data_IF_035612184600
#
_entry.id   IF_035612184600
#
_cell.length_a   1.000
_cell.length_b   1.000
_cell.length_c   1.000
_cell.angle_alpha   90.00
_cell.angle_beta   90.00
_cell.angle_gamma   90.00
#
_symmetry.space_group_name_H-M   'P 1'
#
loop_
_entity.id
_entity.type
_entity.pdbx_description
1 polymer ?
#
# COMPACT_ATOMS: atom_id res chain seq x y z
N UNK A 1 44.39 -20.43 -38.10
CA UNK A 1 45.89 -21.15 -37.17
C UNK A 1 45.13 -20.74 -35.93
N UNK A 2 44.40 -21.95 -35.56
CA UNK A 2 44.15 -23.17 -34.76
C UNK A 2 44.81 -22.91 -33.72
N UNK A 3 44.37 -23.70 -32.53
CA UNK A 3 43.54 -24.51 -32.06
C UNK A 3 43.56 -24.33 -30.52
N UNK A 4 42.42 -23.70 -29.64
CA UNK A 4 42.40 -24.30 -28.20
C UNK A 4 40.73 -24.67 -28.13
N UNK A 5 40.76 -26.61 -28.27
CA UNK A 5 39.94 -26.74 -28.08
C UNK A 5 39.24 -27.34 -26.38
N UNK A 6 38.75 -27.03 -25.90
CA UNK A 6 37.96 -26.89 -25.01
C UNK A 6 36.80 -27.75 -24.80
N UNK A 7 36.09 -29.07 -24.85
CA UNK A 7 34.83 -29.99 -24.78
C UNK A 7 34.49 -29.89 -23.35
N UNK A 8 33.91 -28.65 -23.21
CA UNK A 8 33.30 -28.60 -21.86
C UNK A 8 31.80 -28.02 -21.86
N UNK A 9 31.58 -27.07 -23.10
CA UNK A 9 30.13 -26.84 -23.30
C UNK A 9 29.27 -27.50 -24.62
N UNK A 10 29.48 -28.50 -23.95
CA UNK A 10 27.99 -29.47 -25.41
C UNK A 10 27.34 -30.69 -24.61
N UNK A 11 26.96 -30.32 -23.00
CA UNK A 11 25.85 -30.99 -22.86
C UNK A 11 24.80 -31.23 -21.99
N UNK A 12 23.96 -29.34 -22.45
CA UNK A 12 22.75 -28.67 -21.76
C UNK A 12 21.78 -28.83 -21.83
N UNK A 13 21.47 -29.33 -23.65
CA UNK A 13 20.88 -29.19 -24.03
C UNK A 13 20.37 -30.37 -24.75
N UNK A 14 20.01 -31.42 -23.97
CA UNK A 14 19.17 -32.72 -24.33
C UNK A 14 19.22 -33.83 -23.52
N UNK A 15 18.79 -33.18 -22.09
CA UNK A 15 18.16 -34.31 -20.84
C UNK A 15 17.22 -33.70 -20.10
N UNK A 16 16.63 -32.14 -20.63
CA UNK A 16 15.55 -31.80 -20.33
C UNK A 16 13.96 -32.07 -20.68
N UNK A 17 14.01 -33.17 -21.63
CA UNK A 17 12.84 -33.68 -22.09
C UNK A 17 12.30 -35.00 -21.12
N UNK A 18 11.67 -34.47 -19.81
CA UNK A 18 10.80 -34.85 -18.88
C UNK A 18 11.07 -34.89 -17.89
N UNK A 19 10.28 -33.46 -17.72
CA UNK A 19 9.65 -32.76 -16.74
C UNK A 19 8.31 -32.21 -16.90
N UNK A 20 6.91 -32.56 -16.63
CA UNK A 20 5.75 -32.47 -15.96
C UNK A 20 5.14 -30.96 -16.40
N UNK A 21 4.64 -30.92 -17.40
CA UNK A 21 3.59 -29.46 -17.80
C UNK A 21 3.30 -28.67 -16.37
N UNK A 22 3.73 -27.79 -15.78
CA UNK A 22 2.98 -26.48 -15.37
C UNK A 22 3.18 -25.20 -15.54
N UNK A 23 2.24 -25.05 -16.18
CA UNK A 23 2.66 -23.52 -16.80
C UNK A 23 2.88 -22.21 -16.25
N UNK A 24 3.40 -21.74 -16.53
CA UNK A 24 4.41 -20.62 -16.17
C UNK A 24 3.42 -19.49 -16.76
N UNK A 25 2.69 -19.13 -15.71
CA UNK A 25 1.67 -17.78 -16.03
C UNK A 25 2.51 -16.45 -15.80
N UNK A 26 2.63 -15.84 -16.75
CA UNK A 26 3.68 -14.92 -17.12
C UNK A 26 3.92 -13.68 -16.56
N UNK A 27 5.04 -14.00 -15.08
CA UNK A 27 5.41 -13.09 -14.36
C UNK A 27 6.27 -11.87 -15.05
N UNK A 28 5.52 -11.36 -15.70
CA UNK A 28 6.27 -9.93 -16.32
C UNK A 28 5.87 -8.62 -15.19
N UNK A 29 7.00 -8.64 -14.15
CA UNK A 29 6.27 -7.85 -13.08
C UNK A 29 6.77 -7.95 -11.42
N UNK A 30 6.84 -9.09 -11.52
CA UNK A 30 6.77 -9.53 -10.02
C UNK A 30 8.53 -9.32 -9.45
N UNK A 31 8.30 -8.66 -8.31
CA UNK A 31 9.39 -8.61 -7.36
C UNK A 31 9.45 -9.47 -6.35
N UNK A 32 10.86 -9.76 -6.39
CA UNK A 32 10.55 -11.43 -5.46
C UNK A 32 10.60 -10.97 -3.62
N UNK A 33 10.34 -11.71 -3.36
CA UNK A 33 10.17 -11.56 -1.91
C UNK A 33 11.08 -11.26 -1.28
N UNK A 34 11.69 -11.89 -1.63
CA UNK A 34 13.48 -11.35 -0.83
C UNK A 34 14.29 -10.05 -1.13
N UNK A 35 13.74 -9.36 -2.04
CA UNK A 35 14.47 -8.15 -2.59
C UNK A 35 12.93 -7.39 -2.28
N UNK A 36 12.01 -7.40 -2.03
CA UNK A 36 10.85 -6.51 -1.95
C UNK A 36 10.75 -5.60 -1.03
N UNK A 37 11.20 -5.71 -0.04
CA UNK A 37 11.77 -4.88 0.57
C UNK A 37 12.57 -3.40 0.90
N UNK A 38 13.84 -3.94 0.38
CA UNK A 38 14.80 -3.17 0.01
C UNK A 38 14.87 -2.15 -1.34
N UNK A 39 13.96 -2.87 -2.55
CA UNK A 39 13.35 -2.62 -3.67
C UNK A 39 11.87 -1.39 -3.16
N UNK A 40 11.30 -1.60 -2.37
CA UNK A 40 9.86 -0.68 -2.24
C UNK A 40 10.37 0.10 -1.09
N UNK A 41 11.70 -0.25 -0.15
CA UNK A 41 12.03 1.07 0.42
C UNK A 41 12.79 2.52 -0.29
N UNK A 42 13.75 1.72 -1.27
CA UNK A 42 14.50 2.28 -2.40
C UNK A 42 13.61 3.63 -2.99
N UNK A 43 12.37 2.69 -3.53
CA UNK A 43 11.41 3.79 -3.62
C UNK A 43 11.03 4.92 -2.85
N UNK A 44 10.81 4.92 -1.46
CA UNK A 44 10.24 5.62 -0.65
C UNK A 44 11.47 6.54 -0.34
N UNK A 45 12.69 6.37 -0.06
CA UNK A 45 14.03 6.57 0.19
C UNK A 45 14.21 7.85 -1.05
N UNK A 46 14.18 7.74 -2.45
CA UNK A 46 14.13 8.39 -3.46
C UNK A 46 13.08 9.19 -3.46
N UNK A 47 11.74 9.04 -2.70
CA UNK A 47 10.57 10.56 -2.79
C UNK A 47 10.97 10.82 -1.77
N UNK A 48 10.76 10.25 -0.93
CA UNK A 48 11.28 11.40 0.26
C UNK A 48 12.75 12.25 0.01
N UNK A 49 13.93 11.95 -0.31
CA UNK A 49 14.33 13.17 -0.86
C UNK A 49 14.74 14.00 -1.75
N UNK A 50 13.58 13.78 -2.85
CA UNK A 50 13.33 14.68 -3.70
C UNK A 50 12.05 15.48 -3.69
N UNK A 51 10.99 15.10 -2.66
CA UNK A 51 10.08 15.74 -2.13
C UNK A 51 9.37 17.07 -2.21
N UNK A 52 10.33 17.87 -1.40
CA UNK A 52 10.54 19.32 -1.39
C UNK A 52 11.76 19.70 -2.22
N UNK A 53 12.73 19.27 -2.50
CA UNK A 53 13.84 20.09 -3.20
C UNK A 53 13.56 19.60 -4.59
N UNK A 54 13.17 18.65 -5.04
CA UNK A 54 13.59 18.52 -6.46
C UNK A 54 12.58 18.28 -7.16
N UNK A 55 10.79 18.09 -6.76
CA UNK A 55 9.80 18.18 -7.63
C UNK A 55 9.14 19.58 -7.10
N UNK A 56 9.25 20.26 -9.25
CA UNK A 56 8.33 21.51 -9.22
C UNK A 56 7.21 21.43 -8.92
N UNK A 57 7.00 22.59 -8.06
CA UNK A 57 4.79 22.46 -8.56
C UNK A 57 4.26 22.34 -9.64
N UNK A 58 4.97 22.58 -10.56
CA UNK A 58 3.96 22.41 -12.08
C UNK A 58 4.06 20.42 -12.32
N UNK A 59 5.06 20.02 -11.43
CA UNK A 59 5.23 18.30 -11.72
C UNK A 59 4.76 17.65 -10.89
N UNK A 60 4.28 17.86 -9.52
CA UNK A 60 3.58 17.31 -8.80
C UNK A 60 2.76 16.62 -8.65
N UNK A 61 1.83 17.14 -9.13
CA UNK A 61 0.53 15.68 -9.67
C UNK A 61 1.06 14.51 -10.66
N UNK A 62 1.96 14.57 -11.16
CA UNK A 62 2.62 13.41 -11.70
C UNK A 62 3.24 12.23 -10.98
N UNK A 63 3.89 13.09 -9.47
CA UNK A 63 4.10 12.38 -8.37
C UNK A 63 2.94 11.82 -7.38
N UNK A 64 2.69 12.36 -7.43
CA UNK A 64 0.97 12.29 -6.34
C UNK A 64 0.94 10.92 -7.19
N UNK A 65 0.18 10.81 -8.22
CA UNK A 65 -0.14 9.81 -9.19
C UNK A 65 0.70 8.32 -9.19
N UNK A 66 1.78 8.89 -8.90
CA UNK A 66 3.22 7.71 -8.99
C UNK A 66 3.12 6.88 -7.65
N UNK A 67 3.24 7.63 -6.60
CA UNK A 67 2.51 7.62 -5.43
C UNK A 67 1.21 6.39 -5.07
N UNK A 68 0.28 6.97 -5.80
CA UNK A 68 -1.06 6.12 -6.28
C UNK A 68 -0.74 4.81 -6.47
N UNK A 69 -0.26 5.04 -7.79
CA UNK A 69 0.26 3.83 -8.78
C UNK A 69 0.88 2.55 -7.62
N UNK A 70 2.16 3.05 -6.91
CA UNK A 70 2.92 2.49 -6.49
C UNK A 70 1.95 1.54 -5.14
N UNK A 71 1.60 2.63 -4.14
CA UNK A 71 0.67 1.57 -3.40
C UNK A 71 -0.08 0.73 -3.94
N UNK A 72 -0.78 1.11 -4.98
CA UNK A 72 -1.80 -0.26 -5.60
C UNK A 72 -1.04 -0.94 -6.20
N UNK A 73 0.12 -1.14 -6.52
CA UNK A 73 0.49 -2.10 -6.91
C UNK A 73 1.51 -3.19 -5.64
N UNK A 74 1.51 -2.45 -4.90
CA UNK A 74 2.55 -3.51 -3.56
C UNK A 74 1.22 -3.87 -3.17
N UNK A 75 -0.36 -3.44 -2.77
CA UNK A 75 -1.70 -4.04 -2.11
C UNK A 75 -1.65 -5.07 -3.22
N UNK A 76 -1.75 -4.96 -4.72
CA UNK A 76 -1.98 -5.91 -5.80
C UNK A 76 -0.93 -7.24 -5.57
N UNK A 77 0.67 -6.37 -4.86
CA UNK A 77 1.35 -7.70 -5.12
C UNK A 77 1.36 -8.76 -3.69
N UNK A 78 0.74 -8.35 -2.87
CA UNK A 78 0.32 -9.13 -1.69
C UNK A 78 -0.44 -9.47 -1.99
N UNK A 79 -2.00 -9.11 -2.59
CA UNK A 79 -3.36 -9.88 -3.26
C UNK A 79 -2.68 -11.00 -4.12
N UNK A 80 -1.68 -10.76 -4.99
CA UNK A 80 -1.77 -11.88 -5.96
C UNK A 80 -0.92 -13.27 -5.36
N UNK A 81 -0.50 -13.51 -4.26
CA UNK A 81 0.08 -14.51 -3.50
C UNK A 81 -0.90 -14.67 -2.14
N UNK A 82 -2.05 -14.41 -2.55
CA UNK A 82 -3.19 -14.85 -1.68
C UNK A 82 -3.00 -14.68 -0.10
N UNK A 83 -2.00 -13.28 -0.22
CA UNK A 83 -2.05 -12.72 1.57
C UNK A 83 -0.73 -13.96 2.24
N UNK A 84 0.02 -14.04 1.09
CA UNK A 84 1.31 -14.79 1.86
C UNK A 84 1.55 -13.72 3.24
N UNK A 85 2.09 -14.21 4.37
CA UNK A 85 2.59 -13.48 5.37
C UNK A 85 3.93 -12.92 5.19
N UNK A 86 4.78 -13.54 4.54
CA UNK A 86 6.10 -12.88 3.86
C UNK A 86 5.96 -11.75 3.47
N UNK A 87 5.41 -11.79 2.14
CA UNK A 87 5.11 -10.63 1.47
C UNK A 87 4.22 -9.32 2.18
N UNK A 88 3.13 -9.68 3.47
CA UNK A 88 2.69 -8.95 3.93
C UNK A 88 3.52 -8.22 4.53
N UNK A 89 4.59 -8.63 5.25
CA UNK A 89 5.14 -8.04 6.36
C UNK A 89 6.07 -7.19 5.97
N UNK A 90 6.83 -7.96 4.70
CA UNK A 90 7.62 -7.01 3.81
C UNK A 90 6.91 -5.49 3.60
N UNK A 91 5.57 -5.34 3.14
CA UNK A 91 4.93 -4.18 2.90
C UNK A 91 4.89 -3.79 3.91
N UNK A 92 4.29 -4.11 4.99
CA UNK A 92 3.97 -3.50 6.47
C UNK A 92 5.35 -2.86 6.77
N UNK A 93 6.54 -3.68 7.19
CA UNK A 93 7.70 -2.93 7.28
C UNK A 93 8.13 -1.48 6.71
N UNK A 94 8.01 -1.83 5.33
CA UNK A 94 8.49 -0.47 4.33
C UNK A 94 7.59 0.51 4.66
N UNK A 95 6.19 0.15 4.68
CA UNK A 95 5.00 1.18 5.44
C UNK A 95 5.14 2.16 6.63
N UNK A 96 5.48 1.19 7.84
CA UNK A 96 5.89 1.47 9.09
C UNK A 96 6.96 2.14 8.99
N UNK A 97 8.31 1.86 8.06
CA UNK A 97 9.67 2.56 8.05
C UNK A 97 9.78 3.74 7.39
N UNK A 98 9.34 4.44 6.76
CA UNK A 98 8.77 5.23 5.38
C UNK A 98 7.17 6.08 5.72
N UNK A 99 6.61 6.36 5.18
CA UNK A 99 5.41 6.98 4.67
C UNK A 99 4.72 6.94 6.24
N UNK A 100 4.42 6.06 6.80
CA UNK A 100 3.66 5.82 8.04
C UNK A 100 4.63 5.96 9.51
N UNK A 101 5.80 5.90 9.21
CA UNK A 101 6.98 5.88 10.24
C UNK A 101 6.25 7.34 11.91
N UNK A 102 6.89 6.32 13.16
CA UNK A 102 6.86 7.59 14.38
C UNK A 102 8.01 7.91 14.74
N UNK A 103 8.99 7.17 14.21
CA UNK A 103 10.21 7.49 14.66
C UNK A 103 11.11 8.29 14.26
N UNK A 104 10.72 7.96 13.00
CA UNK A 104 12.03 9.51 11.63
C UNK A 104 10.85 10.80 11.68
N UNK A 105 12.09 11.57 12.32
CA UNK A 105 11.19 12.81 12.21
C UNK A 105 11.37 13.25 10.99
N UNK A 106 9.96 14.39 11.05
CA UNK A 106 9.60 15.15 9.67
C UNK A 106 10.91 15.41 8.36
N UNK A 107 12.04 15.57 8.95
CA UNK A 107 13.44 15.74 8.30
C UNK A 107 13.15 14.52 7.58
N UNK A 108 13.42 13.37 7.79
CA UNK A 108 13.35 12.01 7.31
C UNK A 108 12.29 12.09 5.96
N UNK A 109 11.34 11.52 6.08
CA UNK A 109 9.87 11.80 5.33
C UNK A 109 9.43 12.87 5.43
N UNK A 110 9.35 13.93 4.16
CA UNK A 110 8.31 15.17 4.15
C UNK A 110 7.30 15.06 4.51
N UNK A 111 6.49 15.63 5.65
CA UNK A 111 5.09 16.19 5.72
C UNK A 111 3.89 15.45 4.68
N UNK A 112 4.42 16.45 3.41
CA UNK A 112 3.52 16.50 2.38
C UNK A 112 3.16 14.98 1.70
N UNK A 113 4.41 14.36 1.50
CA UNK A 113 4.53 12.66 1.23
C UNK A 113 3.48 11.95 1.76
N UNK A 114 3.82 12.33 3.40
CA UNK A 114 2.94 11.63 4.36
C UNK A 114 0.96 11.69 4.33
N UNK A 115 0.97 13.12 4.16
CA UNK A 115 -0.24 13.32 4.19
C UNK A 115 -0.64 12.79 3.34
N UNK A 116 0.12 12.89 2.03
CA UNK A 116 -1.12 12.61 0.48
C UNK A 116 -0.70 10.63 0.65
N UNK A 117 -0.25 10.03 1.26
CA UNK A 117 -0.14 8.37 1.71
C UNK A 117 -1.48 8.11 2.34
N UNK A 118 -1.82 9.55 3.80
CA UNK A 118 -3.16 9.14 4.59
C UNK A 118 -4.28 9.23 3.40
N UNK A 119 -4.11 10.03 2.16
CA UNK A 119 -4.99 10.71 1.78
C UNK A 119 -5.61 9.47 0.60
N UNK A 120 -4.70 8.81 0.53
CA UNK A 120 -4.72 7.31 -0.89
C UNK A 120 -5.14 6.38 -0.11
N UNK A 121 -4.47 5.95 0.99
CA UNK A 121 -4.00 4.24 1.76
C UNK A 121 -5.41 3.62 1.34
N UNK A 122 -6.63 4.02 1.43
CA UNK A 122 -8.04 3.43 1.71
C UNK A 122 -8.48 3.69 -0.03
N UNK A 123 -8.11 4.56 -0.97
CA UNK A 123 -8.47 4.32 -2.45
C UNK A 123 -7.80 2.98 -2.39
N UNK A 124 -6.44 3.17 -2.07
CA UNK A 124 -5.65 1.96 -3.53
C UNK A 124 -5.98 0.47 -2.62
N UNK A 125 -6.43 0.72 -1.85
CA UNK A 125 -6.70 -0.78 -1.16
C UNK A 125 -7.99 -1.23 -1.53
N UNK A 126 -9.07 -0.59 -1.84
CA UNK A 126 -9.93 -0.85 -2.85
C UNK A 126 -10.08 -1.06 -3.67
N UNK A 127 -9.27 -0.18 -4.93
CA UNK A 127 -8.58 -0.24 -6.27
C UNK A 127 -7.50 -1.44 -6.16
N UNK A 128 -6.60 -2.35 -5.38
CA UNK A 128 -6.34 -2.93 -5.13
C UNK A 128 -6.91 -4.55 -5.27
N UNK A 129 -8.57 -4.37 -5.05
CA UNK A 129 -8.99 -5.89 -4.63
C UNK A 129 -9.25 -6.37 -3.01
N UNK A 130 -8.49 -5.50 -2.68
CA UNK A 130 -8.34 -5.79 -1.13
C UNK A 130 -9.84 -5.97 -0.40
N UNK A 131 -9.88 -4.67 -0.40
CA UNK A 131 -11.81 -4.20 0.42
C UNK A 131 -12.60 -5.70 -0.03
N UNK A 132 -12.44 -5.51 -1.46
CA UNK A 132 -13.65 -6.78 -1.81
C UNK A 132 -13.71 -8.02 -1.59
N UNK A 133 -11.74 -8.08 -1.48
CA UNK A 133 -11.23 -9.84 -0.53
C UNK A 133 -12.05 -9.86 0.95
N UNK A 134 -11.73 -8.70 1.81
CA UNK A 134 -11.95 -8.66 2.79
C UNK A 134 -13.28 -8.84 3.15
N UNK A 135 -14.41 -7.89 2.46
CA UNK A 135 -15.80 -8.07 2.64
C UNK A 135 -16.59 -9.29 1.83
N UNK A 136 -15.73 -10.36 1.70
CA UNK A 136 -16.38 -11.69 1.18
C UNK A 136 -17.18 -11.76 -0.05
N UNK A 137 -16.74 -10.58 -0.80
CA UNK A 137 -17.40 -10.65 -2.02
C UNK A 137 -16.89 -11.23 -3.18
N UNK A 138 -17.71 -12.51 -3.48
CA UNK A 138 -17.41 -12.66 -4.80
C UNK A 138 -17.43 -11.50 -6.27
N UNK A 139 -16.05 -11.20 -6.89
CA UNK A 139 -16.35 -10.72 -8.12
C UNK A 139 -16.19 -11.44 -9.24
N UNK A 140 -17.46 -12.04 -9.50
CA UNK A 140 -17.78 -12.73 -10.47
C UNK A 140 -16.69 -12.36 -11.96
N UNK A 141 -16.13 -11.91 -11.78
CA UNK A 141 -14.97 -11.44 -12.93
C UNK A 141 -13.39 -11.60 -12.70
N UNK A 142 -13.26 -12.36 -11.72
CA UNK A 142 -11.81 -12.46 -11.07
C UNK A 142 -11.38 -13.79 -10.56
N UNK A 143 -10.26 -14.11 -12.05
CA UNK A 143 -9.80 -15.19 -12.26
C UNK A 143 -8.67 -15.55 -10.92
N UNK A 144 -8.88 -15.22 -9.96
CA UNK A 144 -8.11 -15.16 -8.59
C UNK A 144 -8.73 -16.19 -7.87
N UNK A 145 -7.82 -17.32 -7.56
CA UNK A 145 -8.57 -18.77 -6.34
C UNK A 145 -8.88 -17.51 -5.37
N UNK A 146 -10.23 -18.95 -4.72
CA UNK A 146 -11.00 -18.12 -3.31
C UNK A 146 -10.00 -17.99 -2.57
N UNK A 147 -10.39 -16.28 -2.21
CA UNK A 147 -9.15 -15.61 -1.25
C UNK A 147 -10.24 -16.17 0.33
N UNK A 148 -9.28 -16.01 1.54
CA UNK A 148 -9.75 -16.43 2.58
C UNK A 148 -10.00 -15.02 3.02
N UNK A 149 -11.30 -14.87 2.90
CA UNK A 149 -11.59 -13.16 3.59
C UNK A 149 -10.64 -12.38 5.00
N UNK A 150 -10.47 -13.79 5.98
CA UNK A 150 -9.72 -13.52 7.06
C UNK A 150 -8.49 -12.66 6.74
N UNK A 151 -7.67 -13.25 5.63
CA UNK A 151 -6.13 -13.24 5.27
C UNK A 151 -6.45 -11.19 4.91
N UNK A 152 -7.11 -11.24 3.83
CA UNK A 152 -7.34 -10.05 3.20
C UNK A 152 -7.63 -8.79 4.35
N UNK A 153 -8.68 -8.98 5.17
CA UNK A 153 -9.10 -8.52 6.71
C UNK A 153 -7.67 -7.94 7.34
N UNK A 154 -7.18 -9.03 7.79
CA UNK A 154 -6.01 -9.00 8.19
C UNK A 154 -4.77 -8.13 7.52
N UNK A 155 -4.59 -8.28 6.62
CA UNK A 155 -3.46 -6.78 5.97
C UNK A 155 -4.85 -5.54 5.83
N UNK A 156 -5.89 -5.34 5.88
CA UNK A 156 -6.29 -3.85 6.20
C UNK A 156 -6.26 -3.58 7.76
N UNK A 157 -6.21 -4.43 8.83
CA UNK A 157 -6.10 -4.13 10.12
C UNK A 157 -5.08 -3.52 10.13
N UNK A 158 -4.27 -4.32 9.73
CA UNK A 158 -2.33 -4.48 9.89
C UNK A 158 -2.31 -2.97 9.43
N UNK A 159 -2.59 -2.36 8.19
CA UNK A 159 -2.22 -1.21 7.78
C UNK A 159 -3.04 0.10 8.68
N UNK A 160 -4.20 -0.29 9.01
CA UNK A 160 -5.10 0.28 9.89
C UNK A 160 -4.52 0.49 11.27
N UNK A 161 -4.15 -0.67 12.11
CA UNK A 161 -3.10 0.03 13.10
C UNK A 161 -1.59 0.82 12.86
N UNK A 162 -1.03 0.77 11.73
CA UNK A 162 -0.27 1.68 11.55
C UNK A 162 -0.63 3.26 11.53
N UNK A 163 -1.64 3.29 10.82
CA UNK A 163 -2.46 4.72 10.86
C UNK A 163 -3.11 5.23 12.05
N UNK A 164 -3.28 3.86 13.06
CA UNK A 164 -3.65 4.41 14.28
C UNK A 164 -2.72 4.78 15.27
N UNK A 165 -1.65 4.39 15.03
CA UNK A 165 -0.49 4.95 15.84
C UNK A 165 0.13 6.66 15.54
N UNK A 166 -0.20 6.85 14.33
CA UNK A 166 0.16 8.13 13.57
C UNK A 166 -0.99 9.41 14.40
N UNK A 167 -1.70 8.84 15.06
CA UNK A 167 -3.26 10.08 15.68
C UNK A 167 -2.50 10.21 16.59
N UNK A 168 -1.88 9.46 17.66
CA UNK A 168 -1.45 9.81 19.14
C UNK A 168 0.27 10.61 18.75
N UNK A 169 0.98 10.67 19.65
CA UNK A 169 2.03 11.18 20.19
C UNK A 169 3.35 11.77 18.85
N UNK A 170 2.46 11.98 17.65
CA UNK A 170 3.59 12.27 16.38
C UNK A 170 3.19 13.43 16.44
N UNK A 171 4.82 14.68 16.29
CA UNK A 171 4.52 15.71 16.82
C UNK A 171 4.19 17.00 15.50
N UNK A 172 3.18 16.21 14.68
CA UNK A 172 2.25 16.74 13.86
C UNK A 172 1.07 17.08 13.69
N UNK A 173 0.22 18.06 14.19
CA UNK A 173 -1.18 18.12 14.37
C UNK A 173 -2.12 17.74 12.74
N UNK A 174 -1.26 18.55 11.75
CA UNK A 174 -2.12 17.87 10.28
C UNK A 174 -2.00 16.38 9.92
N UNK A 175 -0.91 16.02 10.48
CA UNK A 175 -1.12 14.66 10.18
C UNK A 175 -1.84 13.75 11.26
N UNK A 176 -1.73 13.96 12.35
CA UNK A 176 -2.71 13.25 13.37
C UNK A 176 -4.05 13.39 12.94
N UNK A 177 -4.90 14.66 12.76
CA UNK A 177 -5.85 15.26 12.26
C UNK A 177 -6.22 14.45 10.83
N UNK A 178 -5.29 14.15 10.29
CA UNK A 178 -5.61 13.22 8.29
C UNK A 178 -5.55 11.39 8.96
N UNK A 179 -4.63 11.20 9.70
CA UNK A 179 -4.36 9.48 10.27
C UNK A 179 -6.03 9.52 10.61
N UNK A 180 -7.00 10.48 11.67
CA UNK A 180 -7.80 10.09 12.17
C UNK A 180 -8.82 10.35 11.06
N UNK A 181 -9.24 11.43 10.67
CA UNK A 181 -10.09 11.17 9.29
C UNK A 181 -10.04 10.02 8.09
N UNK A 182 -9.08 9.73 7.92
CA UNK A 182 -8.74 8.18 6.85
C UNK A 182 -9.36 7.50 7.85
N UNK A 183 -8.98 7.05 9.08
CA UNK A 183 -9.56 5.72 9.75
C UNK A 183 -11.20 5.65 9.76
N UNK A 184 -11.81 6.88 9.97
CA UNK A 184 -13.26 7.03 9.53
C UNK A 184 -13.91 6.85 8.35
N UNK A 185 -13.08 5.97 7.34
CA UNK A 185 -13.67 5.96 5.68
C UNK A 185 -14.69 5.29 5.69
N UNK A 186 -16.39 4.84 5.30
CA UNK A 186 -16.97 4.02 5.40
C UNK A 186 -16.86 2.79 4.79
N UNK A 187 -16.05 2.21 4.09
CA UNK A 187 -15.36 1.43 3.17
C UNK A 187 -14.54 0.19 3.77
N UNK A 188 -14.27 0.77 5.22
CA UNK A 188 -13.13 0.31 6.09
C UNK A 188 -14.03 -0.89 6.92
N UNK A 189 -13.32 -1.90 6.88
CA UNK A 189 -14.19 -2.63 8.13
C UNK A 189 -14.52 -2.83 9.27
N UNK A 190 -13.77 -1.82 9.96
CA UNK A 190 -14.05 -1.52 11.40
C UNK A 190 -15.13 -0.15 10.85
N UNK A 191 -15.44 0.46 10.64
CA UNK A 191 -16.57 1.30 10.63
C UNK A 191 -17.89 1.26 10.88
N UNK A 192 -18.44 2.17 11.77
CA UNK A 192 -19.87 2.22 12.21
C UNK A 192 -20.50 3.27 11.73
N UNK A 193 -21.51 3.49 11.26
CA UNK A 193 -22.33 4.35 11.22
C UNK A 193 -22.79 4.91 12.03
N UNK A 194 -22.93 6.45 12.53
CA UNK A 194 -22.99 7.04 13.52
C UNK A 194 -25.07 6.98 13.33
N UNK A 195 -25.49 6.47 14.29
CA UNK A 195 -26.50 5.86 15.31
C UNK A 195 -27.44 7.58 14.86
N UNK A 196 -28.68 7.27 13.35
CA UNK A 196 -29.12 8.50 13.31
C UNK A 196 -29.95 8.95 14.70
N UNK A 197 -29.99 8.63 15.79
CA UNK A 197 -30.56 9.09 17.27
C UNK A 197 -29.35 10.26 17.90
N UNK A 198 -28.39 10.53 17.45
CA UNK A 198 -27.19 11.43 17.86
C UNK A 198 -27.31 12.66 17.35
N UNK A 199 -28.18 12.96 16.36
CA UNK A 199 -28.44 14.67 15.94
C UNK A 199 -29.93 15.04 16.51
N UNK A 200 -29.77 15.00 18.16
CA UNK A 200 -30.45 16.06 18.66
C UNK A 200 -29.63 16.80 19.75
N UNK A 201 -29.56 18.17 18.76
CA UNK A 201 -28.91 19.00 19.76
C UNK A 201 -27.19 19.91 19.44
N UNK A 202 -27.29 20.72 18.49
CA UNK A 202 -26.69 22.04 18.46
C UNK A 202 -27.54 22.95 18.10
N UNK A 203 -28.21 23.56 17.95
CA UNK A 203 -28.68 24.69 16.86
C UNK A 203 -28.92 25.52 17.94
N UNK A 204 -27.41 25.92 18.25
CA UNK A 204 -26.52 27.26 19.00
C UNK A 204 -27.03 28.54 18.33
N UNK A 205 -28.45 28.68 18.16
CA UNK A 205 -28.21 30.20 18.35
C UNK A 205 -27.77 31.25 17.47
N UNK A 206 -27.84 31.62 16.48
CA UNK A 206 -27.71 32.66 15.67
C UNK A 206 -28.55 34.08 16.13
N UNK A 207 -28.15 34.51 17.28
CA UNK A 207 -28.65 36.26 18.07
C UNK A 207 -28.56 37.11 16.70
N UNK A 208 -29.62 37.17 16.26
CA UNK A 208 -30.02 38.26 15.15
C UNK A 208 -29.19 39.53 15.65
N UNK A 209 -28.55 40.33 15.25
CA UNK A 209 -28.68 41.66 15.59
C UNK A 209 -29.96 42.39 15.41
N UNK A 210 -30.14 43.40 16.62
CA UNK A 210 -31.40 44.11 16.45
C UNK A 210 -30.51 45.93 16.30
N UNK A 211 -31.02 46.29 14.84
CA UNK A 211 -31.15 47.86 14.68
C UNK A 211 -31.69 48.59 15.57
#
# INVERSE_FOLDING_TARGET
MADANLPFIRNLASSASSQSSSQSSSSAGAVHPDCADAWMSAFWQVHAAEWTTGIDVLRMEKFLLLVRRFLCASFSWVRASAYDPARARALLSVLADWPLTTDRGLDAVPLGLRLHVLDVWVDELERAGVLADAAGGDDENDETSPVDPAKATALVDSVGALVRILTKDVPSKPLRTKASNSLDDERLPWYKAPNAADEEGDDDGWAGFQD
#
